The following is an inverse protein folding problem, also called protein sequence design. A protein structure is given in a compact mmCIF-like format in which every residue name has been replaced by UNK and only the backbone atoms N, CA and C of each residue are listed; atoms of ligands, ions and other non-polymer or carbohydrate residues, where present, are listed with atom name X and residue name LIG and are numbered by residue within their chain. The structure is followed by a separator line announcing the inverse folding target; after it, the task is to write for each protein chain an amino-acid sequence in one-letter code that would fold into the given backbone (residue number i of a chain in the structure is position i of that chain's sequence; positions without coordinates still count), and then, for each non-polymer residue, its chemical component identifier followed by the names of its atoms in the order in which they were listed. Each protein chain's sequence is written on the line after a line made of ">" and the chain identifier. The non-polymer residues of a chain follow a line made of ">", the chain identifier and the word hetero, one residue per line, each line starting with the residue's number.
data_IF_889246234666
#
_entry.id   IF_889246234666
#
_cell.length_a   1.000
_cell.length_b   1.000
_cell.length_c   1.000
_cell.angle_alpha   90.00
_cell.angle_beta   90.00
_cell.angle_gamma   90.00
#
_symmetry.space_group_name_H-M   'P 1'
#
loop_
_entity.id
_entity.type
_entity.pdbx_description
1 polymer ?
#
# COMPACT_ATOMS: atom_id res chain seq x y z
N UNK A 1 -37.93 -1.03 -31.82
CA UNK A 1 -37.88 -2.39 -30.90
C UNK A 1 -38.88 -1.94 -30.13
N UNK A 2 -38.75 -0.84 -29.21
CA UNK A 2 -39.95 -0.44 -27.94
C UNK A 2 -39.73 -1.61 -26.70
N UNK A 3 -38.82 -2.35 -26.31
CA UNK A 3 -38.13 -2.92 -25.26
C UNK A 3 -37.35 -2.29 -24.49
N UNK A 4 -37.70 -1.49 -23.49
CA UNK A 4 -36.72 -0.99 -22.46
C UNK A 4 -36.08 -1.70 -21.76
N UNK A 5 -36.21 -3.35 -21.25
CA UNK A 5 -35.61 -3.80 -20.66
C UNK A 5 -34.60 -5.02 -21.18
N UNK A 6 -33.15 -4.89 -21.50
CA UNK A 6 -32.57 -5.78 -21.84
C UNK A 6 -32.72 -7.19 -21.10
N UNK A 7 -32.69 -7.07 -19.80
CA UNK A 7 -32.61 -8.64 -19.16
C UNK A 7 -33.88 -9.73 -19.67
N UNK A 8 -35.03 -8.91 -19.60
CA UNK A 8 -36.08 -9.49 -20.56
C UNK A 8 -36.08 -10.15 -21.87
N UNK A 9 -35.10 -9.61 -22.55
CA UNK A 9 -35.00 -9.60 -23.74
C UNK A 9 -34.23 -10.86 -24.17
N UNK A 10 -32.90 -10.38 -23.31
CA UNK A 10 -31.97 -11.79 -23.25
C UNK A 10 -32.82 -13.25 -22.70
N UNK A 11 -33.15 -13.11 -21.57
CA UNK A 11 -33.95 -14.18 -20.76
C UNK A 11 -34.75 -15.25 -21.93
N UNK A 12 -35.60 -14.22 -22.24
CA UNK A 12 -36.69 -14.48 -23.47
C UNK A 12 -36.17 -15.65 -24.74
N UNK A 13 -34.83 -14.79 -24.92
CA UNK A 13 -34.27 -14.94 -26.29
C UNK A 13 -33.25 -16.33 -25.77
N UNK A 14 -32.51 -16.94 -24.56
CA UNK A 14 -31.77 -17.94 -24.23
C UNK A 14 -32.91 -18.68 -23.98
N UNK A 15 -34.32 -18.47 -23.74
CA UNK A 15 -35.01 -19.84 -23.66
C UNK A 15 -35.94 -20.34 -24.61
N UNK A 16 -35.93 -19.54 -25.87
CA UNK A 16 -36.19 -19.96 -27.07
C UNK A 16 -35.12 -20.48 -28.03
N UNK A 17 -33.80 -20.44 -27.59
CA UNK A 17 -32.22 -20.84 -27.74
C UNK A 17 -32.46 -22.69 -27.19
N UNK A 18 -32.47 -22.49 -26.42
CA UNK A 18 -32.67 -23.74 -25.51
C UNK A 18 -34.23 -24.85 -25.88
N UNK A 19 -35.36 -24.00 -26.38
CA UNK A 19 -36.31 -24.51 -27.25
C UNK A 19 -36.09 -24.88 -28.78
N UNK A 20 -34.48 -24.46 -29.25
CA UNK A 20 -34.08 -24.83 -30.49
C UNK A 20 -35.11 -24.02 -31.59
N UNK A 21 -35.83 -23.10 -31.16
CA UNK A 21 -36.39 -21.90 -32.12
C UNK A 21 -35.82 -21.11 -32.17
N UNK A 22 -34.60 -20.11 -31.70
CA UNK A 22 -33.67 -19.38 -32.02
C UNK A 22 -32.64 -20.06 -32.00
N UNK A 23 -31.62 -19.28 -32.94
CA UNK A 23 -29.85 -19.62 -32.80
C UNK A 23 -29.35 -18.13 -31.77
N UNK A 24 -28.49 -18.56 -31.29
CA UNK A 24 -28.06 -17.32 -30.49
C UNK A 24 -26.45 -16.81 -31.54
N UNK A 25 -26.46 -15.53 -31.79
CA UNK A 25 -24.61 -14.98 -32.23
C UNK A 25 -24.53 -14.11 -31.12
N UNK A 26 -23.51 -14.67 -30.22
CA UNK A 26 -22.82 -13.53 -29.23
C UNK A 26 -21.50 -12.72 -30.21
N UNK A 27 -21.65 -11.55 -30.22
CA UNK A 27 -20.12 -10.78 -30.81
C UNK A 27 -20.17 -9.73 -29.54
N UNK A 28 -18.35 -10.53 -28.63
CA UNK A 28 -17.75 -9.58 -28.25
C UNK A 28 -17.12 -8.45 -28.55
N UNK A 29 -17.60 -7.08 -28.48
CA UNK A 29 -16.94 -6.12 -29.36
C UNK A 29 -16.40 -5.25 -27.56
N UNK A 30 -14.82 -4.56 -27.66
CA UNK A 30 -13.97 -4.04 -26.81
C UNK A 30 -13.99 -2.48 -27.53
N UNK A 31 -14.53 -1.36 -26.47
CA UNK A 31 -14.59 -0.20 -27.22
C UNK A 31 -13.46 0.52 -25.65
N UNK A 32 -12.76 1.32 -26.41
CA UNK A 32 -11.28 2.34 -25.01
C UNK A 32 -12.30 3.64 -25.29
N UNK A 33 -11.99 4.34 -24.57
CA UNK A 33 -11.94 5.87 -23.94
C UNK A 33 -11.56 6.40 -23.23
N UNK A 34 -11.29 7.40 -23.30
CA UNK A 34 -10.33 8.39 -22.06
C UNK A 34 -10.89 7.75 -20.55
N UNK A 35 -10.29 7.86 -19.70
CA UNK A 35 -10.36 8.11 -18.57
C UNK A 35 -10.23 9.47 -17.58
N UNK A 36 -10.30 9.69 -16.75
CA UNK A 36 -10.49 10.90 -15.86
C UNK A 36 -8.98 11.97 -16.42
N UNK A 37 -7.67 11.13 -15.89
CA UNK A 37 -6.52 11.47 -16.46
C UNK A 37 -6.45 11.54 -17.90
N UNK A 38 -6.37 11.37 -18.54
CA UNK A 38 -6.98 10.79 -20.32
C UNK A 38 -7.83 12.31 -20.47
N UNK A 39 -9.10 12.71 -20.00
CA UNK A 39 -9.84 13.82 -20.43
C UNK A 39 -8.64 14.98 -20.30
N UNK A 40 -7.70 15.33 -19.16
CA UNK A 40 -7.26 16.29 -18.80
C UNK A 40 -5.98 16.10 -19.59
N UNK A 41 -5.20 14.92 -20.41
CA UNK A 41 -3.94 15.13 -21.44
C UNK A 41 -4.64 15.22 -22.45
N UNK A 42 -5.95 14.97 -23.02
CA UNK A 42 -6.50 15.65 -24.24
C UNK A 42 -6.78 17.27 -24.29
N UNK A 43 -6.94 17.85 -23.30
CA UNK A 43 -7.28 19.21 -22.94
C UNK A 43 -5.81 19.96 -22.99
N UNK A 44 -5.24 19.32 -21.89
CA UNK A 44 -3.95 20.09 -21.66
C UNK A 44 -2.75 19.76 -22.27
N UNK A 45 -2.62 18.23 -23.03
CA UNK A 45 -2.07 18.05 -23.84
C UNK A 45 -1.28 17.13 -23.12
N UNK A 46 -0.44 15.73 -23.59
CA UNK A 46 0.47 14.91 -23.02
C UNK A 46 1.57 15.29 -22.54
N UNK A 47 1.89 14.72 -21.07
CA UNK A 47 3.09 15.68 -20.53
C UNK A 47 4.62 15.11 -20.93
N UNK A 48 4.17 14.00 -21.70
CA UNK A 48 5.66 14.08 -22.78
C UNK A 48 5.62 14.83 -23.82
N UNK A 49 4.41 15.29 -24.22
CA UNK A 49 4.16 16.08 -25.19
C UNK A 49 4.89 17.64 -25.13
N UNK A 50 3.94 18.16 -24.09
CA UNK A 50 4.61 19.53 -22.84
C UNK A 50 5.87 19.71 -22.73
N UNK A 51 6.75 18.42 -22.12
CA UNK A 51 7.87 18.84 -22.10
C UNK A 51 8.99 18.51 -23.41
N UNK A 52 8.20 17.91 -23.95
CA UNK A 52 9.16 17.78 -25.49
C UNK A 52 9.28 18.68 -26.36
N UNK A 53 7.90 19.30 -26.02
CA UNK A 53 7.54 21.15 -26.81
C UNK A 53 8.73 21.87 -26.32
N UNK A 54 8.62 22.14 -25.00
CA UNK A 54 9.31 22.99 -24.06
C UNK A 54 10.79 22.87 -24.47
N UNK A 55 11.45 21.68 -24.29
CA UNK A 55 12.73 21.05 -24.22
C UNK A 55 13.18 21.85 -26.28
N UNK A 56 12.54 21.98 -27.04
CA UNK A 56 12.53 22.38 -28.22
C UNK A 56 12.56 23.78 -28.38
N UNK A 57 11.80 24.78 -27.55
CA UNK A 57 12.44 26.37 -26.81
C UNK A 57 13.32 26.39 -26.72
N UNK A 58 13.60 25.95 -25.37
CA UNK A 58 14.57 25.62 -24.29
C UNK A 58 15.93 26.09 -25.25
N UNK A 59 16.43 27.14 -24.80
CA UNK A 59 18.32 26.82 -24.84
C UNK A 59 19.07 25.90 -24.24
N UNK A 60 19.72 25.77 -25.24
CA UNK A 60 20.76 24.04 -24.79
C UNK A 60 21.28 24.00 -23.19
N UNK A 61 21.52 25.09 -22.77
CA UNK A 61 21.98 25.43 -21.52
C UNK A 61 20.97 25.27 -20.30
N UNK A 62 19.18 25.60 -20.63
CA UNK A 62 18.46 25.26 -19.81
C UNK A 62 17.52 23.98 -19.51
N UNK A 63 18.37 23.39 -20.98
CA UNK A 63 17.46 21.94 -21.36
C UNK A 63 17.95 21.08 -20.13
N UNK A 64 17.48 21.63 -18.64
CA UNK A 64 17.44 21.07 -17.26
C UNK A 64 17.11 20.64 -16.53
N UNK A 65 16.84 19.31 -15.40
CA UNK A 65 15.99 19.17 -14.40
C UNK A 65 15.34 20.61 -13.63
N UNK A 66 16.68 21.54 -13.53
CA UNK A 66 16.03 23.16 -12.93
C UNK A 66 15.35 23.79 -13.85
N UNK A 67 15.95 23.75 -15.11
CA UNK A 67 14.97 24.29 -16.45
C UNK A 67 13.49 24.25 -16.50
N UNK A 68 13.22 22.34 -16.13
CA UNK A 68 11.68 22.18 -16.11
C UNK A 68 10.87 23.08 -14.84
N UNK A 69 11.68 22.97 -14.08
CA UNK A 69 11.23 23.59 -12.69
C UNK A 69 10.93 25.15 -13.00
N UNK A 70 11.71 25.61 -13.46
CA UNK A 70 11.60 27.06 -14.31
C UNK A 70 10.76 27.62 -15.01
N UNK A 71 10.15 26.19 -15.42
CA UNK A 71 9.39 26.52 -17.20
C UNK A 71 7.44 26.54 -16.09
N UNK A 72 7.78 25.86 -15.00
CA UNK A 72 6.27 25.80 -14.51
C UNK A 72 6.06 24.32 -14.29
N UNK A 73 7.19 22.69 -14.46
CA UNK A 73 6.47 21.70 -14.20
C UNK A 73 6.67 21.29 -12.94
N UNK A 74 5.97 20.72 -12.09
CA UNK A 74 6.22 20.58 -10.89
C UNK A 74 6.72 19.42 -10.33
N UNK A 75 7.54 18.63 -9.32
CA UNK A 75 8.34 17.97 -8.90
C UNK A 75 7.57 16.96 -9.61
N UNK A 76 6.14 16.70 -9.19
CA UNK A 76 5.54 15.56 -9.49
C UNK A 76 5.24 14.95 -10.94
N UNK A 77 5.49 16.15 -11.84
CA UNK A 77 5.78 16.04 -13.35
C UNK A 77 6.85 15.74 -13.70
N UNK A 78 7.49 16.74 -13.65
CA UNK A 78 9.25 16.42 -14.28
C UNK A 78 9.64 15.36 -13.95
N UNK A 79 9.72 14.74 -13.03
CA UNK A 79 10.31 13.13 -12.42
C UNK A 79 9.77 12.00 -13.58
N UNK A 80 8.70 11.92 -13.67
CA UNK A 80 7.55 11.29 -14.39
C UNK A 80 7.82 11.34 -16.16
N UNK A 81 7.70 12.38 -16.41
CA UNK A 81 7.84 13.28 -18.22
C UNK A 81 9.73 12.86 -18.26
N UNK A 82 10.33 13.45 -17.66
CA UNK A 82 11.58 12.82 -18.01
C UNK A 82 12.32 11.55 -18.35
N UNK A 83 11.20 10.69 -17.11
CA UNK A 83 10.88 9.09 -17.30
C UNK A 83 10.87 8.66 -19.10
N UNK A 84 9.08 9.15 -19.49
CA UNK A 84 8.87 8.92 -20.33
C UNK A 84 9.60 9.53 -21.80
N UNK A 85 10.54 10.55 -21.89
CA UNK A 85 11.21 10.81 -22.64
C UNK A 85 12.58 10.22 -22.98
N UNK A 86 12.88 9.44 -21.46
CA UNK A 86 14.85 8.74 -22.31
C UNK A 86 13.58 7.13 -22.52
N UNK A 87 12.56 6.63 -22.13
CA UNK A 87 11.94 5.80 -22.99
C UNK A 87 11.89 5.58 -24.45
N UNK A 88 11.83 6.95 -24.76
CA UNK A 88 11.53 7.27 -26.22
C UNK A 88 13.26 7.61 -26.78
N UNK A 89 14.41 7.53 -26.15
CA UNK A 89 15.26 7.84 -26.51
C UNK A 89 16.43 9.60 -26.31
N UNK A 90 15.77 10.22 -25.41
CA UNK A 90 16.36 11.29 -24.64
C UNK A 90 16.92 10.80 -23.41
N UNK A 91 18.47 11.18 -23.43
CA UNK A 91 19.68 11.09 -22.47
C UNK A 91 19.86 12.45 -21.75
N UNK A 92 20.39 11.89 -20.84
CA UNK A 92 21.03 13.42 -19.67
C UNK A 92 22.48 12.89 -19.88
N UNK A 93 22.90 13.89 -20.33
CA UNK A 93 24.37 14.42 -20.27
C UNK A 93 24.75 15.40 -19.35
N UNK A 94 25.92 15.21 -18.80
CA UNK A 94 26.28 15.89 -17.54
C UNK A 94 25.41 17.13 -17.50
N UNK A 95 24.05 16.62 -17.06
CA UNK A 95 22.78 17.24 -16.54
C UNK A 95 21.80 18.05 -17.08
N UNK A 96 21.91 17.93 -18.67
CA UNK A 96 21.51 18.58 -19.80
C UNK A 96 20.59 17.47 -20.55
N UNK A 97 19.37 17.34 -21.30
CA UNK A 97 18.96 16.91 -21.64
C UNK A 97 19.33 16.93 -22.99
N UNK A 98 19.84 15.49 -23.92
CA UNK A 98 20.38 15.23 -25.08
C UNK A 98 19.33 14.31 -26.18
N UNK A 99 19.61 14.84 -26.78
CA UNK A 99 18.84 13.54 -28.14
C UNK A 99 19.56 13.47 -29.45
N UNK A 100 19.44 12.10 -29.94
CA UNK A 100 20.18 11.62 -30.96
C UNK A 100 19.27 12.10 -32.61
N UNK A 101 18.19 11.40 -32.63
CA UNK A 101 17.21 11.25 -33.23
C UNK A 101 15.76 12.47 -32.95
N UNK A 102 15.29 13.31 -32.96
CA UNK A 102 13.98 14.43 -32.65
C UNK A 102 13.24 14.46 -33.40
N UNK A 103 13.42 13.72 -34.26
CA UNK A 103 12.35 13.25 -35.81
C UNK A 103 11.49 11.68 -35.58
N UNK A 104 12.74 10.76 -34.93
CA UNK A 104 11.68 9.93 -34.49
C UNK A 104 10.93 10.36 -32.93
N UNK A 105 11.95 10.92 -32.26
CA UNK A 105 11.07 11.34 -30.76
C UNK A 105 9.39 12.04 -31.24
N UNK A 106 9.64 12.97 -31.89
CA UNK A 106 8.33 14.11 -32.44
C UNK A 106 7.27 13.23 -33.15
N UNK A 107 7.59 12.37 -33.84
CA UNK A 107 7.16 10.72 -34.63
C UNK A 107 5.96 10.16 -33.74
N UNK A 108 6.98 9.79 -32.49
CA UNK A 108 6.21 8.86 -31.09
C UNK A 108 5.04 9.67 -30.55
N UNK A 109 5.70 10.92 -29.98
CA UNK A 109 4.67 11.36 -29.05
C UNK A 109 3.51 12.11 -30.38
N UNK A 110 3.94 12.78 -31.02
CA UNK A 110 2.73 12.84 -32.53
C UNK A 110 1.57 11.43 -32.41
N UNK A 111 1.87 10.58 -32.24
CA UNK A 111 1.27 9.19 -32.68
C UNK A 111 0.55 8.95 -31.36
N UNK A 112 0.98 9.52 -30.42
CA UNK A 112 0.57 9.49 -28.59
C UNK A 112 -0.43 10.33 -28.79
N UNK A 113 0.02 11.26 -28.77
CA UNK A 113 -1.31 12.56 -28.86
C UNK A 113 -2.11 12.23 -29.69
N UNK A 114 -2.15 12.65 -30.92
CA UNK A 114 -2.89 11.77 -31.46
C UNK A 114 -4.46 10.96 -31.57
N UNK A 115 -3.75 9.60 -30.72
CA UNK A 115 -4.58 8.20 -30.09
C UNK A 115 -5.64 9.10 -28.97
N UNK A 116 -4.81 9.88 -28.27
CA UNK A 116 -5.85 10.56 -27.23
C UNK A 116 -6.37 11.69 -27.74
N UNK A 117 -5.96 12.20 -28.77
CA UNK A 117 -7.07 13.31 -29.06
C UNK A 117 -8.08 12.55 -29.96
N UNK A 118 -7.88 11.54 -30.19
CA UNK A 118 -9.07 10.74 -31.44
C UNK A 118 -9.60 10.04 -30.46
N UNK A 119 -10.12 9.38 -29.00
CA UNK A 119 -10.70 9.00 -28.28
C UNK A 119 -11.65 10.38 -27.32
N UNK A 120 -10.97 11.80 -27.49
CA UNK A 120 -11.46 12.47 -26.95
C UNK A 120 -12.96 13.03 -27.74
N UNK A 121 -13.26 12.46 -28.94
CA UNK A 121 -14.47 12.59 -29.67
C UNK A 121 -15.48 11.19 -29.34
N UNK A 122 -15.34 10.40 -28.10
CA UNK A 122 -16.07 9.41 -27.95
C UNK A 122 -15.49 8.26 -28.08
N UNK A 123 -16.48 6.93 -27.05
CA UNK A 123 -15.75 5.94 -27.73
C UNK A 123 -15.49 5.04 -28.60
N UNK A 124 -14.28 4.29 -28.84
CA UNK A 124 -13.54 4.09 -29.99
C UNK A 124 -13.81 2.05 -29.97
N UNK A 125 -13.72 1.58 -30.88
CA UNK A 125 -13.56 0.48 -31.22
C UNK A 125 -12.14 0.18 -30.83
N UNK A 126 -11.58 -0.86 -29.80
CA UNK A 126 -10.15 -1.50 -29.60
C UNK A 126 -9.61 -1.62 -30.79
N UNK A 127 -10.39 -2.58 -31.93
CA UNK A 127 -9.54 -2.84 -32.99
C UNK A 127 -9.19 -1.81 -34.03
N UNK A 128 -9.74 -0.46 -33.73
CA UNK A 128 -9.16 0.85 -34.78
C UNK A 128 -7.93 1.18 -34.17
N UNK A 129 -7.50 0.69 -33.29
CA UNK A 129 -6.11 1.31 -32.74
C UNK A 129 -4.80 0.05 -32.68
N UNK A 130 -3.75 0.68 -32.54
CA UNK A 130 -2.04 -0.70 -32.49
C UNK A 130 -2.58 -0.96 -30.87
N UNK A 131 -1.71 -2.13 -31.14
CA UNK A 131 -2.02 -2.90 -30.16
C UNK A 131 -0.92 -2.32 -29.30
N UNK A 132 0.17 -2.07 -29.45
CA UNK A 132 0.91 -1.23 -28.96
C UNK A 132 1.03 0.49 -28.33
N UNK A 133 0.30 0.71 -28.82
CA UNK A 133 -0.30 2.54 -28.05
C UNK A 133 -1.78 2.08 -26.84
N UNK A 134 -2.13 0.83 -27.66
CA UNK A 134 -3.28 0.31 -26.07
C UNK A 134 -2.14 -0.14 -24.72
N UNK A 135 -1.58 -0.88 -25.24
CA UNK A 135 -0.72 -1.38 -23.87
C UNK A 135 0.27 -0.12 -23.57
N UNK A 136 0.87 0.60 -24.64
CA UNK A 136 1.34 1.76 -23.58
C UNK A 136 0.68 2.59 -23.09
N UNK A 137 -0.64 2.55 -23.26
CA UNK A 137 -1.26 3.58 -22.37
C UNK A 137 -2.07 2.98 -21.55
N UNK A 138 -2.46 1.73 -21.49
CA UNK A 138 -3.12 0.68 -20.35
C UNK A 138 -2.09 0.45 -19.40
N UNK A 139 -1.00 0.69 -19.48
CA UNK A 139 0.44 0.62 -18.19
C UNK A 139 0.13 2.34 -17.52
N UNK A 140 -0.55 3.01 -18.14
CA UNK A 140 -0.47 4.11 -17.39
C UNK A 140 -1.96 4.29 -16.87
N UNK A 141 -2.36 4.52 -15.33
CA UNK A 141 -3.39 4.06 -14.97
C UNK A 141 -4.08 5.73 -14.94
N UNK A 142 -5.38 5.48 -15.46
CA UNK A 142 -6.18 6.33 -15.73
C UNK A 142 -6.26 7.70 -16.68
N UNK A 143 -5.78 6.88 -17.82
CA UNK A 143 -5.40 7.77 -18.87
C UNK A 143 -6.58 6.90 -20.22
N UNK A 144 -6.66 5.84 -20.07
CA UNK A 144 -7.94 4.85 -21.09
C UNK A 144 -8.74 4.16 -19.89
N UNK A 145 -10.00 3.94 -20.44
CA UNK A 145 -11.10 2.86 -20.00
C UNK A 145 -11.16 1.83 -21.30
N UNK A 146 -11.13 0.67 -20.73
CA UNK A 146 -11.51 -0.41 -21.75
C UNK A 146 -12.87 -1.38 -21.42
N UNK A 147 -14.03 -0.77 -22.08
CA UNK A 147 -15.66 -1.20 -21.75
C UNK A 147 -15.08 -2.88 -22.78
N UNK A 148 -15.74 -3.91 -22.26
CA UNK A 148 -16.47 -4.87 -23.00
C UNK A 148 -17.71 -5.25 -23.42
N UNK A 149 -18.23 -4.83 -24.46
CA UNK A 149 -19.73 -4.95 -24.95
C UNK A 149 -19.97 -6.51 -24.86
N UNK A 150 -20.92 -7.06 -24.75
CA UNK A 150 -21.63 -8.02 -25.46
C UNK A 150 -22.73 -7.98 -26.52
N UNK A 151 -22.80 -7.72 -27.40
CA UNK A 151 -24.10 -7.83 -28.43
C UNK A 151 -24.25 -8.97 -28.94
N UNK A 152 -25.58 -9.36 -28.70
CA UNK A 152 -26.46 -10.58 -28.36
C UNK A 152 -27.51 -10.46 -29.78
N UNK A 153 -27.20 -11.80 -31.39
CA UNK A 153 -28.31 -11.65 -32.14
C UNK A 153 -28.85 -13.35 -32.24
N UNK A 154 -30.21 -12.78 -32.35
CA UNK A 154 -31.28 -13.59 -32.06
C UNK A 154 -31.60 -13.73 -33.68
N UNK A 155 -31.66 -15.53 -34.36
CA UNK A 155 -32.12 -15.58 -35.46
C UNK A 155 -33.06 -16.60 -35.39
N UNK A 156 -34.38 -16.70 -35.81
CA UNK A 156 -35.14 -17.50 -35.43
C UNK A 156 -34.78 -19.08 -36.23
N UNK A 157 -34.54 -20.20 -36.00
CA UNK A 157 -34.66 -21.43 -36.80
C UNK A 157 -35.87 -21.61 -38.06
N UNK A 158 -35.56 -22.75 -38.89
CA UNK A 158 -37.08 -23.20 -39.52
C UNK A 158 -37.94 -23.51 -38.90
N UNK A 159 -37.94 -24.13 -37.38
CA UNK A 159 -38.78 -24.43 -36.38
C UNK A 159 -39.54 -23.60 -35.76
N UNK A 160 -38.49 -22.28 -35.61
CA UNK A 160 -38.84 -21.03 -34.85
C UNK A 160 -40.35 -20.29 -35.91
N UNK A 161 -39.33 -20.35 -37.46
CA UNK A 161 -40.68 -19.72 -38.48
C UNK A 161 -42.05 -20.22 -38.17
N UNK A 162 -42.23 -21.84 -38.40
CA UNK A 162 -42.87 -22.64 -38.50
C UNK A 162 -44.01 -22.35 -37.42
N UNK A 163 -43.81 -21.28 -36.52
CA UNK A 163 -44.86 -20.99 -35.58
C UNK A 163 -45.89 -20.30 -36.31
N UNK A 164 -46.94 -20.18 -36.11
CA UNK A 164 -48.20 -19.65 -36.37
C UNK A 164 -48.84 -18.02 -35.42
N UNK A 165 -48.27 -16.95 -35.88
CA UNK A 165 -48.79 -15.70 -34.60
C UNK A 165 -49.99 -16.50 -34.07
N UNK A 166 -50.87 -16.74 -34.42
CA UNK A 166 -52.52 -17.58 -33.73
C UNK A 166 -52.17 -18.66 -33.02
N UNK A 167 -51.14 -19.70 -33.00
CA UNK A 167 -50.96 -20.39 -32.12
C UNK A 167 -50.53 -20.39 -30.64
N UNK A 168 -49.42 -18.81 -30.78
CA UNK A 168 -48.83 -18.03 -29.81
C UNK A 168 -50.11 -18.05 -28.53
N UNK A 169 -50.09 -18.35 -27.13
CA UNK A 169 -50.37 -17.83 -26.25
C UNK A 169 -50.00 -17.29 -25.52
N UNK A 170 -50.25 -15.91 -24.90
CA UNK A 170 -50.23 -14.94 -23.16
C UNK A 170 -50.54 -16.00 -22.00
N UNK A 171 -49.18 -15.87 -21.57
CA UNK A 171 -49.06 -16.88 -20.32
C UNK A 171 -48.65 -15.53 -19.44
N UNK A 172 -49.66 -15.23 -18.62
CA UNK A 172 -48.56 -14.68 -17.66
C UNK A 172 -48.01 -15.18 -16.34
N UNK A 173 -46.60 -14.81 -16.26
CA UNK A 173 -45.96 -15.57 -15.80
C UNK A 173 -45.32 -14.66 -14.41
N UNK A 174 -45.48 -14.81 -12.97
CA UNK A 174 -45.06 -14.57 -11.80
C UNK A 174 -43.34 -14.33 -11.58
N UNK A 175 -42.97 -13.18 -11.77
CA UNK A 175 -41.35 -13.01 -11.65
C UNK A 175 -41.18 -12.97 -10.43
N UNK A 176 -42.16 -12.71 -9.29
CA UNK A 176 -41.33 -12.68 -7.90
C UNK A 176 -42.85 -13.67 -7.08
N UNK A 177 -42.60 -14.25 -6.10
CA UNK A 177 -43.24 -14.42 -5.22
C UNK A 177 -43.55 -13.55 -3.66
N UNK A 178 -45.30 -13.39 -3.66
CA UNK A 178 -45.30 -11.78 -2.82
C UNK A 178 -45.52 -12.57 -1.84
N UNK A 179 -45.97 -11.87 -0.42
CA UNK A 179 -46.54 -12.34 0.73
C UNK A 179 -48.18 -12.34 0.21
N UNK A 180 -48.88 -11.74 -0.70
CA UNK A 180 -50.29 -11.09 -0.89
C UNK A 180 -50.21 -12.81 -2.15
N UNK A 181 -49.56 -12.76 -2.84
CA UNK A 181 -49.60 -14.20 -3.69
C UNK A 181 -49.94 -15.72 -2.74
N UNK A 182 -48.69 -15.21 -1.53
CA UNK A 182 -49.05 -16.53 -0.70
C UNK A 182 -50.26 -16.93 -0.18
N UNK A 183 -50.91 -15.44 0.63
CA UNK A 183 -51.87 -15.46 1.58
C UNK A 183 -53.18 -15.91 0.50
N UNK A 184 -52.92 -16.04 -0.72
CA UNK A 184 -54.28 -17.06 -1.78
C UNK A 184 -54.03 -18.24 -2.05
N UNK A 185 -54.63 -18.81 -3.20
CA UNK A 185 -54.60 -20.12 -3.80
C UNK A 185 -54.15 -19.68 -5.13
N UNK A 186 -54.02 -18.93 -5.86
CA UNK A 186 -53.45 -18.30 -6.80
C UNK A 186 -52.11 -18.92 -7.64
N UNK A 187 -51.07 -18.90 -6.37
CA UNK A 187 -49.95 -19.65 -6.65
C UNK A 187 -49.96 -20.83 -6.90
N UNK A 188 -51.02 -21.86 -6.58
CA UNK A 188 -50.55 -22.97 -6.91
C UNK A 188 -51.40 -23.33 -8.36
N UNK A 189 -51.71 -22.36 -9.66
CA UNK A 189 -51.79 -22.72 -10.41
C UNK A 189 -51.28 -21.66 -11.62
N UNK A 190 -50.39 -20.84 -10.96
CA UNK A 190 -49.55 -20.03 -11.51
C UNK A 190 -48.37 -20.30 -12.45
N UNK A 191 -47.44 -19.49 -13.47
CA UNK A 191 -46.65 -20.45 -14.56
C UNK A 191 -45.55 -19.48 -13.59
N UNK A 192 -44.46 -19.36 -12.91
CA UNK A 192 -42.98 -18.97 -12.60
C UNK A 192 -41.75 -18.71 -13.88
N UNK A 193 -41.65 -17.15 -13.64
CA UNK A 193 -40.67 -17.23 -14.71
C UNK A 193 -39.62 -17.92 -13.56
N UNK A 194 -39.01 -18.92 -14.64
CA UNK A 194 -37.63 -19.37 -14.08
C UNK A 194 -36.09 -18.53 -14.05
N UNK A 195 -35.44 -19.22 -12.93
CA UNK A 195 -34.62 -17.89 -11.94
C UNK A 195 -33.37 -18.47 -13.04
N UNK A 196 -32.61 -17.16 -13.67
CA UNK A 196 -31.56 -17.36 -14.22
C UNK A 196 -29.99 -17.86 -13.09
N UNK A 197 -29.54 -18.85 -12.72
CA UNK A 197 -28.62 -19.18 -11.73
C UNK A 197 -27.31 -18.67 -12.61
N UNK A 198 -27.26 -18.03 -13.45
CA UNK A 198 -26.03 -17.62 -13.67
C UNK A 198 -25.93 -15.89 -13.87
N UNK A 199 -27.45 -15.29 -13.85
CA UNK A 199 -27.35 -13.52 -13.50
C UNK A 199 -26.62 -13.19 -12.21
N UNK A 200 -25.84 -12.33 -12.57
CA UNK A 200 -24.85 -11.54 -11.64
C UNK A 200 -25.86 -11.53 -10.66
N UNK A 201 -25.43 -11.41 -9.28
CA UNK A 201 -26.76 -11.55 -7.87
C UNK A 201 -25.79 -10.12 -7.38
N UNK A 202 -27.29 -8.77 -6.86
CA UNK A 202 -26.51 -7.79 -5.75
C UNK A 202 -26.10 -8.58 -4.96
N UNK A 203 -24.57 -7.84 -4.47
CA UNK A 203 -24.08 -8.50 -3.50
C UNK A 203 -24.01 -7.48 -2.57
N UNK A 204 -24.83 -7.59 -1.23
CA UNK A 204 -25.00 -6.93 0.14
C UNK A 204 -23.84 -6.23 0.49
N UNK A 205 -24.06 -4.29 -0.10
CA UNK A 205 -23.02 -3.73 0.35
C UNK A 205 -22.62 -3.86 2.16
N UNK A 206 -21.77 -4.40 2.73
CA UNK A 206 -21.75 -4.32 4.02
C UNK A 206 -20.48 -3.25 4.19
N UNK A 207 -20.53 -2.98 5.83
CA UNK A 207 -18.98 -2.36 6.51
C UNK A 207 -18.28 -3.11 6.33
N UNK A 208 -16.78 -2.62 5.81
CA UNK A 208 -15.55 -3.12 5.49
C UNK A 208 -14.85 -2.37 6.84
N UNK A 209 -13.78 -2.97 7.35
CA UNK A 209 -12.52 -2.76 8.16
C UNK A 209 -11.90 -1.97 7.32
N UNK A 210 -10.87 -0.86 7.31
CA UNK A 210 -9.87 -1.32 6.83
C UNK A 210 -8.77 -1.90 6.78
N UNK A 211 -7.91 -2.23 5.58
CA UNK A 211 -7.23 -3.37 5.62
C UNK A 211 -6.17 -3.72 6.24
N UNK A 212 -5.27 -1.68 7.01
CA UNK A 212 -4.81 -1.69 8.15
C UNK A 212 -5.15 -2.04 9.55
N UNK A 213 -6.09 -2.08 9.25
CA UNK A 213 -6.79 -2.11 11.34
C UNK A 213 -6.96 -3.54 11.35
N UNK A 214 -7.40 -4.81 9.90
CA UNK A 214 -7.91 -5.82 9.81
C UNK A 214 -6.21 -6.43 10.21
N UNK A 215 -5.33 -6.18 9.70
CA UNK A 215 -4.06 -6.44 9.58
C UNK A 215 -3.40 -6.59 10.91
N UNK A 216 -3.48 -4.88 11.69
CA UNK A 216 -3.30 -4.92 12.94
C UNK A 216 -3.69 -5.78 14.13
N UNK A 217 -5.41 -5.91 14.01
CA UNK A 217 -6.25 -7.03 14.76
C UNK A 217 -5.36 -8.47 14.62
N UNK A 218 -5.07 -9.26 13.12
CA UNK A 218 -4.34 -10.19 13.27
C UNK A 218 -3.07 -10.79 13.42
N UNK A 219 -2.17 -9.29 13.61
CA UNK A 219 -0.87 -9.61 14.13
C UNK A 219 -1.04 -9.58 15.50
N UNK A 220 -1.58 -8.78 16.27
CA UNK A 220 -1.96 -8.67 17.79
C UNK A 220 -2.78 -9.86 17.70
N UNK A 221 -3.66 -11.13 17.62
CA UNK A 221 -3.66 -12.53 17.48
C UNK A 221 -2.73 -12.91 17.43
N UNK A 222 -1.89 -13.22 16.74
CA UNK A 222 -0.76 -13.60 16.55
C UNK A 222 0.47 -13.84 17.47
N UNK A 223 0.81 -12.76 17.94
CA UNK A 223 1.36 -12.04 19.27
C UNK A 223 0.77 -13.06 21.05
N UNK A 224 -0.76 -12.51 20.90
CA UNK A 224 -1.09 -12.71 22.28
C UNK A 224 -1.20 -15.02 21.92
N UNK A 225 -1.63 -15.20 20.87
CA UNK A 225 -1.61 -16.98 20.58
C UNK A 225 0.46 -16.93 21.44
N UNK A 226 1.50 -16.54 21.02
CA UNK A 226 2.70 -16.70 21.54
C UNK A 226 2.61 -16.52 22.90
N UNK A 227 2.07 -15.73 22.95
CA UNK A 227 1.94 -15.52 25.31
C UNK A 227 2.26 -14.30 25.01
N UNK A 228 3.00 -13.05 23.79
CA UNK A 228 2.69 -11.75 24.37
C UNK A 228 1.76 -11.19 24.91
N UNK A 229 2.19 -10.09 26.12
CA UNK A 229 0.94 -9.35 26.41
C UNK A 229 0.96 -7.92 25.34
N UNK A 230 0.22 -7.21 25.12
CA UNK A 230 0.42 -5.63 24.34
C UNK A 230 0.56 -4.24 25.28
N UNK A 231 1.53 -3.48 24.77
CA UNK A 231 1.51 -2.49 25.44
C UNK A 231 1.51 -1.49 24.74
N UNK A 232 0.83 -0.47 25.27
CA UNK A 232 1.05 1.31 24.39
C UNK A 232 1.29 2.27 25.08
N UNK A 233 2.14 3.29 24.19
CA UNK A 233 2.49 4.70 24.80
C UNK A 233 2.46 5.54 24.05
N UNK A 234 2.54 6.94 24.54
CA UNK A 234 2.22 7.95 23.96
C UNK A 234 2.90 8.50 22.69
N UNK A 235 2.80 9.02 21.80
CA UNK A 235 2.85 9.42 20.73
C UNK A 235 4.60 10.85 21.28
N UNK A 236 4.22 11.35 21.70
CA UNK A 236 4.96 12.61 22.65
C UNK A 236 6.32 12.25 23.40
N UNK A 237 7.37 11.85 22.86
CA UNK A 237 8.77 11.68 23.86
C UNK A 237 9.02 12.81 24.14
N UNK A 238 10.16 12.49 25.03
CA UNK A 238 11.60 13.03 25.47
C UNK A 238 12.64 12.22 24.43
N UNK A 239 13.46 13.28 23.92
CA UNK A 239 14.40 12.77 22.97
C UNK A 239 15.47 11.75 24.11
N UNK A 240 15.37 12.38 25.65
CA UNK A 240 16.13 11.08 27.19
C UNK A 240 15.24 9.80 26.16
N UNK A 241 14.31 9.31 26.45
CA UNK A 241 13.63 8.17 27.01
C UNK A 241 13.62 7.79 25.19
N UNK A 242 13.31 8.38 24.29
CA UNK A 242 12.88 8.08 23.02
C UNK A 242 14.62 7.41 22.26
N UNK A 243 16.09 7.92 22.62
CA UNK A 243 17.22 7.85 22.25
C UNK A 243 18.31 7.60 23.54
N UNK A 244 18.56 8.40 23.93
CA UNK A 244 19.34 8.34 25.16
C UNK A 244 19.14 7.08 26.14
N UNK A 245 18.34 7.02 26.82
CA UNK A 245 17.76 5.36 27.43
C UNK A 245 17.79 4.63 26.31
N UNK A 246 18.09 4.42 25.05
CA UNK A 246 18.81 3.19 23.70
C UNK A 246 20.11 3.29 23.81
N UNK A 247 20.87 4.17 24.56
CA UNK A 247 22.29 4.28 24.36
C UNK A 247 23.10 4.91 23.22
N UNK A 248 21.45 5.40 22.19
CA UNK A 248 21.88 6.20 21.15
C UNK A 248 22.87 7.29 21.33
N UNK A 249 24.23 7.36 20.89
CA UNK A 249 25.13 8.97 21.12
C UNK A 249 23.77 9.90 20.66
N UNK A 250 24.06 11.27 21.12
CA UNK A 250 23.65 12.65 20.68
C UNK A 250 24.11 13.17 19.42
N UNK A 251 25.73 12.61 19.42
CA UNK A 251 26.03 13.13 17.84
C UNK A 251 25.60 12.27 16.76
N UNK A 252 24.33 10.89 16.92
CA UNK A 252 23.68 10.67 16.00
C UNK A 252 23.15 11.62 14.96
N UNK A 253 23.14 10.99 13.49
CA UNK A 253 22.31 11.57 12.54
C UNK A 253 21.36 11.66 12.78
N UNK A 254 20.63 10.80 13.18
CA UNK A 254 18.37 10.13 13.83
C UNK A 254 18.20 11.43 14.20
N UNK A 255 19.10 11.70 15.06
CA UNK A 255 18.31 13.31 15.82
C UNK A 255 18.64 14.26 15.42
N UNK A 256 18.87 14.67 13.98
CA UNK A 256 18.76 16.04 13.51
C UNK A 256 17.50 16.33 12.73
N UNK A 257 17.13 17.86 12.83
CA UNK A 257 15.94 18.17 12.74
C UNK A 257 15.54 17.71 11.00
N UNK A 258 16.35 17.35 10.57
CA UNK A 258 16.48 16.66 8.86
C UNK A 258 15.36 15.09 9.09
N UNK A 259 16.15 14.54 10.26
CA UNK A 259 15.55 13.07 10.27
C UNK A 259 14.11 13.28 11.26
N UNK A 260 14.02 13.88 12.27
CA UNK A 260 13.06 13.84 13.49
C UNK A 260 12.14 14.96 13.69
N UNK A 261 10.78 14.88 13.98
CA UNK A 261 9.91 15.77 14.05
C UNK A 261 10.22 16.70 16.12
N UNK A 262 11.31 17.30 15.84
CA UNK A 262 11.20 17.86 17.64
C UNK A 262 9.86 19.13 17.47
N UNK A 263 9.47 18.88 18.61
CA UNK A 263 8.00 19.65 18.83
C UNK A 263 8.46 21.64 19.50
N UNK A 264 7.52 22.57 18.57
CA UNK A 264 7.95 23.52 19.65
C UNK A 264 6.62 24.44 20.38
N UNK A 265 6.05 23.14 20.95
CA UNK A 265 4.46 23.12 22.23
C UNK A 265 4.35 21.45 22.23
N UNK A 266 4.99 21.14 23.05
CA UNK A 266 5.57 21.67 24.24
C UNK A 266 6.80 21.37 23.82
N UNK A 267 7.95 22.22 23.93
CA UNK A 267 9.54 22.09 23.57
C UNK A 267 10.01 20.99 24.71
N UNK A 268 9.98 20.94 25.62
CA UNK A 268 10.95 20.30 26.59
C UNK A 268 9.51 19.73 27.10
N UNK A 269 9.88 18.40 27.85
CA UNK A 269 9.20 17.05 28.41
C UNK A 269 10.15 16.91 29.58
N UNK A 270 9.57 16.93 31.01
CA UNK A 270 9.86 16.92 32.20
C UNK A 270 10.77 15.61 32.34
N UNK A 271 11.71 15.68 32.62
CA UNK A 271 12.03 14.13 32.62
C UNK A 271 12.80 14.40 34.67
N UNK A 272 12.98 12.86 34.83
CA UNK A 272 13.61 12.77 36.38
C UNK A 272 14.97 13.22 36.09
N UNK A 273 15.65 13.90 37.12
CA UNK A 273 17.01 14.04 37.46
C UNK A 273 18.34 12.41 37.39
N UNK A 274 17.24 11.93 38.35
CA UNK A 274 18.48 10.74 38.54
C UNK A 274 18.08 9.94 37.19
N UNK A 275 16.90 9.69 36.45
CA UNK A 275 17.42 9.23 34.92
C UNK A 275 18.48 10.31 33.76
N UNK A 276 18.41 11.09 34.21
CA UNK A 276 19.12 12.57 33.10
C UNK A 276 20.80 11.74 33.50
N UNK A 277 21.01 11.52 35.25
CA UNK A 277 22.50 11.46 35.58
C UNK A 277 22.99 9.89 35.05
N UNK A 278 21.46 9.12 35.63
CA UNK A 278 22.04 7.77 34.81
C UNK A 278 22.35 7.69 33.13
N UNK A 279 21.76 8.72 32.55
CA UNK A 279 22.03 8.22 31.07
C UNK A 279 23.70 9.24 30.59
N UNK A 280 23.72 10.88 31.55
CA UNK A 280 25.22 10.90 31.48
C UNK A 280 26.02 10.23 32.07
N UNK A 281 26.53 9.25 32.93
CA UNK A 281 27.45 8.54 33.34
C UNK A 281 27.69 7.50 32.52
N UNK A 282 26.41 7.10 31.60
CA UNK A 282 26.06 5.86 30.93
C UNK A 282 27.14 6.07 29.87
N UNK A 283 26.57 7.09 29.22
CA UNK A 283 27.20 8.00 27.76
C UNK A 283 28.34 7.96 27.95
N UNK A 284 28.86 9.01 28.90
CA UNK A 284 30.45 9.39 29.48
C UNK A 284 30.87 8.27 29.49
N UNK A 285 30.83 7.49 31.05
CA UNK A 285 31.73 6.35 31.21
C UNK A 285 31.48 5.34 30.66
N UNK A 286 30.39 4.80 30.47
CA UNK A 286 29.81 3.46 30.87
C UNK A 286 28.76 3.01 31.62
N UNK A 287 29.44 3.35 32.36
CA UNK A 287 28.89 3.28 34.27
C UNK A 287 29.50 1.94 34.34
N UNK A 288 28.56 0.88 35.29
CA UNK A 288 29.24 -0.40 35.71
C UNK A 288 28.94 -1.77 35.03
N UNK A 289 28.50 -1.43 34.05
CA UNK A 289 28.19 -2.45 32.47
C UNK A 289 30.02 -2.55 31.88
N UNK A 290 30.81 -2.41 32.44
CA UNK A 290 32.62 -2.38 31.64
C UNK A 290 32.26 -1.74 30.31
N UNK A 291 31.80 -1.55 29.31
CA UNK A 291 31.67 -0.53 28.58
C UNK A 291 32.45 0.92 29.04
N UNK A 292 32.95 1.72 27.90
CA UNK A 292 33.58 2.76 27.78
C UNK A 292 32.74 4.01 27.76
N UNK A 293 31.74 3.93 27.55
CA UNK A 293 30.91 5.34 27.31
C UNK A 293 30.94 5.34 25.77
N UNK A 294 30.28 6.18 24.96
CA UNK A 294 31.05 7.26 23.89
C UNK A 294 32.04 8.19 24.09
N UNK A 295 32.74 8.73 25.21
CA UNK A 295 33.40 9.68 26.00
C UNK A 295 33.27 10.99 25.31
N UNK A 296 32.16 11.22 24.92
CA UNK A 296 31.82 12.89 24.87
C UNK A 296 31.33 13.52 26.22
N UNK A 297 31.04 14.51 25.80
CA UNK A 297 29.93 15.56 27.15
C UNK A 297 28.09 15.18 27.03
N UNK A 298 27.53 14.65 27.92
CA UNK A 298 26.24 14.56 27.79
C UNK A 298 25.56 15.54 27.93
N UNK A 299 24.77 16.27 26.87
CA UNK A 299 23.75 17.26 27.15
C UNK A 299 22.44 16.88 27.63
N UNK A 300 22.41 17.43 28.86
CA UNK A 300 21.03 17.25 29.82
C UNK A 300 19.64 17.69 29.26
N UNK A 301 19.88 19.12 28.73
CA UNK A 301 18.95 20.20 27.86
C UNK A 301 18.28 19.26 26.74
N UNK A 302 19.65 18.85 26.01
CA UNK A 302 19.40 17.67 24.33
C UNK A 302 17.79 16.47 24.87
N UNK A 303 18.17 16.06 26.13
CA UNK A 303 17.56 14.79 26.81
C UNK A 303 16.12 15.46 26.85
N UNK A 304 16.11 16.35 27.16
CA UNK A 304 14.73 16.32 27.56
C UNK A 304 14.13 17.42 26.23
N UNK A 305 14.67 17.60 25.44
CA UNK A 305 13.28 18.10 24.46
C UNK A 305 12.72 17.03 23.56
N UNK A 306 11.19 17.77 23.32
CA UNK A 306 10.09 17.12 23.05
C UNK A 306 9.98 16.75 21.54
N UNK A 307 9.52 15.26 21.31
CA UNK A 307 9.78 14.66 19.66
C UNK A 307 8.36 13.87 19.72
N UNK A 308 8.37 13.99 18.34
CA UNK A 308 7.64 12.97 18.38
C UNK A 308 8.17 11.33 17.74
N UNK A 309 7.31 10.79 18.56
CA UNK A 309 8.49 9.00 18.68
C UNK A 309 8.96 8.57 17.02
N UNK A 310 10.00 7.88 16.92
CA UNK A 310 10.43 7.73 15.80
C UNK A 310 10.56 6.23 15.71
N UNK A 311 10.76 5.77 16.54
CA UNK A 311 10.29 4.10 17.17
C UNK A 311 9.31 3.83 18.09
N UNK A 312 9.06 2.43 18.48
CA UNK A 312 7.86 2.12 19.25
C UNK A 312 9.08 1.33 20.91
N UNK A 313 10.01 2.11 20.50
CA UNK A 313 11.25 1.34 21.66
C UNK A 313 10.97 1.93 22.58
N UNK A 314 10.67 3.11 22.91
CA UNK A 314 10.50 4.11 23.80
C UNK A 314 9.80 3.07 24.64
N UNK A 315 8.43 2.70 24.60
CA UNK A 315 7.44 1.91 25.56
C UNK A 315 8.29 0.89 25.95
N UNK A 316 9.13 -0.38 24.97
CA UNK A 316 9.75 -1.02 25.35
C UNK A 316 10.74 -1.01 26.36
N UNK A 317 11.52 0.01 26.48
CA UNK A 317 12.53 0.66 27.48
C UNK A 317 12.17 0.89 28.31
N UNK A 318 10.97 1.63 28.66
CA UNK A 318 9.96 2.24 29.42
C UNK A 318 9.25 1.11 30.56
N UNK A 319 8.89 0.00 30.09
CA UNK A 319 8.24 -0.88 30.46
C UNK A 319 9.22 -1.63 31.59
N UNK A 320 10.45 -1.77 30.84
CA UNK A 320 11.87 -2.72 32.03
C UNK A 320 12.43 -1.78 32.57
N UNK A 321 12.30 -0.64 32.64
CA UNK A 321 12.65 0.70 33.55
C UNK A 321 11.45 0.39 34.68
N UNK A 322 10.52 0.36 34.18
CA UNK A 322 9.43 -0.11 35.49
C UNK A 322 9.01 -1.72 35.74
N UNK A 323 9.75 -2.58 35.40
CA UNK A 323 9.82 -3.83 35.94
C UNK A 323 11.07 -4.64 35.50
N UNK A 324 11.90 -4.17 36.18
CA UNK A 324 13.54 -4.78 36.04
C UNK A 324 14.11 -6.18 36.31
N UNK A 325 13.47 -6.59 37.13
CA UNK A 325 13.39 -7.94 37.92
C UNK A 325 12.31 -9.01 37.28
N UNK A 326 11.31 -8.16 36.09
CA UNK A 326 9.83 -9.46 36.43
C UNK A 326 9.93 -10.19 35.10
N UNK A 327 9.58 -11.54 34.51
CA UNK A 327 10.43 -12.12 33.52
C UNK A 327 9.00 -11.61 32.86
N UNK A 328 9.08 -11.05 31.47
CA UNK A 328 8.35 -10.77 30.38
C UNK A 328 8.22 -10.57 28.71
N UNK A 329 7.52 -11.05 28.35
CA UNK A 329 7.09 -11.19 26.64
C UNK A 329 5.77 -9.71 26.38
N UNK A 330 6.81 -8.69 25.71
CA UNK A 330 5.40 -7.86 25.39
C UNK A 330 5.96 -7.14 24.23
N UNK A 331 4.55 -6.66 23.46
CA UNK A 331 4.53 -6.19 22.14
C UNK A 331 3.83 -4.99 22.42
N UNK A 332 4.10 -3.67 20.82
CA UNK A 332 3.58 -2.70 20.89
C UNK A 332 3.50 -2.84 19.50
N UNK A 333 2.21 -2.67 18.82
CA UNK A 333 1.63 -1.98 17.68
C UNK A 333 1.24 -0.01 17.97
N UNK A 334 2.51 0.23 16.96
CA UNK A 334 2.14 2.06 17.34
C UNK A 334 2.50 2.78 16.22
N UNK A 335 2.27 4.26 16.28
CA UNK A 335 2.68 4.75 14.69
C UNK A 335 3.76 5.69 15.72
N UNK A 336 4.77 5.75 14.84
CA UNK A 336 5.69 6.54 14.43
C UNK A 336 5.79 7.64 13.63
N UNK A 337 7.00 8.31 13.56
CA UNK A 337 7.11 9.76 13.06
C UNK A 337 8.54 10.14 12.41
N UNK A 338 9.04 9.95 11.25
CA UNK A 338 10.30 10.34 10.85
C UNK A 338 10.24 11.21 9.46
N UNK A 339 10.97 12.05 9.61
CA UNK A 339 10.87 13.08 8.42
C UNK A 339 11.74 12.77 7.50
N UNK A 340 10.66 11.57 7.11
CA UNK A 340 11.22 10.69 5.64
C UNK A 340 10.75 11.64 4.57
N UNK A 341 11.28 12.00 3.24
CA UNK A 341 10.82 12.52 1.92
C UNK A 341 9.59 11.25 1.59
N UNK A 342 8.54 11.42 1.37
CA UNK A 342 7.34 10.73 0.59
C UNK A 342 7.50 10.22 -0.49
N UNK A 343 7.80 8.86 -0.50
CA UNK A 343 7.69 8.03 -1.69
C UNK A 343 7.13 6.51 -2.27
N UNK A 344 6.99 5.80 -2.99
CA UNK A 344 6.61 4.84 -3.11
C UNK A 344 6.93 3.43 -1.51
N UNK A 345 7.56 3.51 -0.72
CA UNK A 345 8.61 2.81 0.03
C UNK A 345 8.58 3.70 1.53
N UNK A 346 8.65 4.93 1.21
CA UNK A 346 8.58 5.99 2.98
C UNK A 346 7.44 6.96 2.64
N UNK A 347 7.02 6.73 3.99
CA UNK A 347 5.83 8.07 4.54
C UNK A 347 6.49 8.19 5.93
N UNK A 348 6.17 9.72 6.22
CA UNK A 348 6.64 10.34 7.37
C UNK A 348 5.84 10.17 8.13
N UNK A 349 4.77 9.17 8.34
CA UNK A 349 3.83 8.23 9.36
C UNK A 349 3.50 6.70 9.15
N UNK A 350 4.11 6.63 9.75
CA UNK A 350 3.91 4.58 9.37
C UNK A 350 3.76 4.01 10.63
N UNK A 351 3.43 2.67 10.86
CA UNK A 351 3.45 1.57 12.09
C UNK A 351 4.40 0.59 12.26
N UNK A 352 4.60 0.68 13.28
CA UNK A 352 5.57 -0.05 13.93
C UNK A 352 5.21 -1.20 14.87
N UNK A 353 6.02 -2.40 14.45
CA UNK A 353 5.27 -3.28 14.95
C UNK A 353 6.66 -4.16 16.24
N UNK A 354 6.48 -4.16 17.30
CA UNK A 354 8.03 -4.24 18.32
C UNK A 354 7.42 -5.13 19.40
N UNK A 355 8.33 -5.58 19.46
CA UNK A 355 8.47 -6.42 20.77
C UNK A 355 10.09 -6.81 21.52
N UNK A 356 9.53 -7.29 22.96
CA UNK A 356 10.70 -8.00 23.96
C UNK A 356 10.32 -9.17 24.15
N UNK A 357 11.31 -10.09 24.79
CA UNK A 357 11.70 -10.84 25.67
C UNK A 357 12.69 -10.46 26.55
N UNK A 358 12.48 -10.32 27.79
CA UNK A 358 13.27 -9.96 28.77
C UNK A 358 12.79 -11.31 29.80
N UNK A 359 13.46 -12.11 30.01
CA UNK A 359 14.23 -13.44 31.16
C UNK A 359 15.50 -13.88 31.40
N UNK A 360 16.11 -14.45 32.37
CA UNK A 360 17.20 -14.67 32.55
C UNK A 360 17.72 -15.30 31.77
N UNK A 361 17.59 -17.04 30.64
CA UNK A 361 17.89 -16.99 29.49
C UNK A 361 17.88 -16.79 28.26
N UNK A 362 17.16 -15.43 27.78
CA UNK A 362 16.67 -15.61 26.94
C UNK A 362 18.08 -14.96 25.92
N UNK A 363 17.96 -15.58 24.68
CA UNK A 363 18.97 -15.62 23.79
C UNK A 363 18.94 -15.45 22.28
N UNK A 364 20.11 -15.05 21.29
CA UNK A 364 19.80 -15.03 20.24
C UNK A 364 18.38 -16.13 19.38
N UNK A 365 19.20 -17.65 19.58
CA UNK A 365 18.38 -18.79 18.97
C UNK A 365 16.86 -18.48 19.01
N UNK A 366 16.50 -18.08 20.68
CA UNK A 366 15.15 -17.79 20.97
C UNK A 366 14.42 -16.78 20.30
N UNK A 367 15.16 -15.39 20.37
CA UNK A 367 14.41 -14.54 19.33
C UNK A 367 14.40 -14.86 17.99
N UNK A 368 15.42 -15.66 17.22
CA UNK A 368 15.27 -16.15 15.73
C UNK A 368 14.04 -16.93 15.63
N UNK A 369 13.55 -18.26 16.80
CA UNK A 369 12.66 -18.98 16.40
C UNK A 369 11.56 -18.66 16.60
N UNK A 370 11.39 -17.21 17.50
CA UNK A 370 9.60 -16.62 18.09
C UNK A 370 9.69 -15.75 16.74
N UNK A 371 11.10 -15.18 15.82
CA UNK A 371 10.46 -13.98 14.65
C UNK A 371 10.05 -15.04 13.42
N UNK A 372 10.79 -16.40 12.88
CA UNK A 372 10.36 -17.57 11.69
C UNK A 372 9.02 -18.02 12.55
N UNK A 373 8.74 -17.70 13.77
CA UNK A 373 7.26 -18.96 14.22
C UNK A 373 6.16 -17.85 14.00
N UNK A 374 6.19 -16.20 13.99
CA UNK A 374 5.61 -15.18 13.65
C UNK A 374 5.36 -15.18 12.26
N UNK A 375 6.56 -15.12 11.60
CA UNK A 375 6.01 -14.89 10.33
C UNK A 375 5.76 -16.21 9.52
N UNK A 376 5.91 -17.60 10.16
CA UNK A 376 5.08 -18.92 9.49
C UNK A 376 3.58 -18.36 9.79
N UNK A 377 3.22 -18.33 10.93
CA UNK A 377 1.72 -17.78 11.59
C UNK A 377 0.85 -17.00 10.71
N UNK A 378 1.70 -15.59 10.05
CA UNK A 378 1.12 -14.83 8.85
C UNK A 378 1.62 -15.16 7.94
N UNK A 379 2.13 -16.66 7.34
CA UNK A 379 1.92 -17.25 5.88
C UNK A 379 3.34 -17.69 5.32
N UNK A 380 4.39 -17.07 5.96
CA UNK A 380 5.97 -16.39 5.32
C UNK A 380 6.57 -17.52 6.15
N UNK A 381 6.88 -19.04 5.65
CA UNK A 381 7.63 -20.09 6.64
C UNK A 381 9.09 -19.09 6.21
N UNK A 382 9.49 -18.72 4.98
CA UNK A 382 10.93 -18.74 4.51
C UNK A 382 11.42 -17.51 4.88
N UNK A 383 11.85 -17.70 6.07
CA UNK A 383 12.52 -16.78 6.97
C UNK A 383 14.07 -16.71 7.53
N UNK A 384 15.18 -15.98 6.55
CA UNK A 384 16.34 -15.90 7.46
C UNK A 384 16.64 -14.69 8.20
N UNK A 385 17.95 -14.63 8.37
CA UNK A 385 18.51 -13.59 9.13
C UNK A 385 20.28 -12.79 9.12
N UNK A 386 20.03 -11.94 8.90
CA UNK A 386 21.77 -11.37 8.58
C UNK A 386 22.12 -10.61 9.06
N UNK A 387 23.28 -10.49 9.45
CA UNK A 387 23.86 -9.80 10.53
C UNK A 387 23.82 -7.79 10.46
N UNK A 388 23.66 -7.33 11.40
CA UNK A 388 23.34 -6.06 10.88
C UNK A 388 24.02 -5.01 12.37
N UNK A 389 23.78 -3.95 12.23
CA UNK A 389 24.24 -2.77 13.14
C UNK A 389 22.98 -2.04 13.42
N UNK A 390 22.92 -2.06 15.24
CA UNK A 390 21.71 -1.56 15.88
C UNK A 390 22.57 -0.36 17.20
N UNK A 391 22.44 0.82 16.93
CA UNK A 391 23.19 1.08 18.42
C UNK A 391 23.33 0.51 19.59
N UNK A 392 21.93 0.01 20.08
CA UNK A 392 21.14 -0.35 21.18
C UNK A 392 21.17 -2.05 21.13
N UNK A 393 21.42 -2.71 20.14
CA UNK A 393 21.49 -3.94 20.29
C UNK A 393 22.95 -4.53 20.07
N UNK A 394 23.40 -6.08 20.98
CA UNK A 394 24.79 -6.69 20.76
C UNK A 394 24.47 -8.19 20.84
N UNK A 395 24.30 -8.91 19.69
CA UNK A 395 24.57 -9.09 18.39
C UNK A 395 23.08 -8.31 17.87
N UNK A 396 23.27 -7.64 16.72
CA UNK A 396 22.20 -7.59 15.88
C UNK A 396 21.94 -8.07 14.82
N UNK A 397 20.73 -8.27 14.12
CA UNK A 397 20.63 -8.58 13.09
C UNK A 397 18.98 -8.41 12.67
N UNK A 398 19.37 -8.37 11.13
CA UNK A 398 17.86 -8.21 10.07
C UNK A 398 17.29 -9.21 9.78
N UNK A 399 15.92 -9.18 9.71
CA UNK A 399 15.41 -10.75 9.76
C UNK A 399 14.54 -9.95 8.00
N UNK A 400 14.38 -11.21 7.09
CA UNK A 400 14.24 -10.92 5.54
C UNK A 400 13.26 -12.70 5.00
N UNK A 401 12.13 -11.82 4.56
CA UNK A 401 11.34 -12.78 4.21
C UNK A 401 11.03 -13.32 2.89
N UNK A 402 11.30 -14.29 1.99
CA UNK A 402 10.87 -14.74 0.27
C UNK A 402 10.02 -13.80 0.54
N UNK A 403 9.66 -13.06 -1.07
CA UNK A 403 8.14 -12.75 -1.56
C UNK A 403 8.95 -12.59 -3.03
N UNK A 404 8.09 -13.39 -3.70
CA UNK A 404 8.75 -13.58 -5.37
C UNK A 404 9.76 -13.73 -5.95
N UNK A 405 10.26 -14.77 -5.12
CA UNK A 405 11.43 -15.34 -5.68
C UNK A 405 12.67 -13.87 -5.00
N UNK A 406 12.61 -13.25 -4.13
CA UNK A 406 13.64 -11.91 -3.75
C UNK A 406 13.53 -12.09 -2.45
N UNK A 407 14.62 -11.34 -1.67
CA UNK A 407 14.38 -11.65 -0.13
C UNK A 407 14.06 -10.06 0.10
N UNK A 408 13.42 -9.65 0.97
CA UNK A 408 12.38 -8.36 1.40
C UNK A 408 13.17 -8.53 3.33
N UNK A 409 13.73 -7.65 3.38
CA UNK A 409 13.89 -7.26 4.73
C UNK A 409 12.41 -6.21 5.09
N UNK A 410 12.04 -6.53 6.31
CA UNK A 410 11.22 -6.77 7.47
C UNK A 410 11.63 -5.62 8.50
N UNK A 411 12.84 -6.07 9.17
CA UNK A 411 13.08 -5.30 10.23
C UNK A 411 14.39 -5.94 10.89
N UNK A 412 14.73 -5.24 11.78
CA UNK A 412 16.04 -5.02 13.02
C UNK A 412 15.48 -6.28 14.04
N UNK A 413 16.29 -6.52 14.67
CA UNK A 413 16.38 -7.13 16.03
C UNK A 413 17.41 -7.62 16.08
N UNK A 414 17.45 -8.07 17.74
CA UNK A 414 18.34 -8.32 18.26
C UNK A 414 18.47 -7.96 19.90
N UNK A 415 19.86 -8.36 20.91
CA UNK A 415 19.63 -8.61 22.17
C UNK A 415 20.10 -7.46 22.77
N UNK A 416 19.14 -6.02 23.35
CA UNK A 416 19.81 -4.50 24.02
C UNK A 416 21.31 -5.35 24.90
N UNK A 417 21.98 -4.01 24.41
CA UNK A 417 23.52 -3.85 25.00
C UNK A 417 23.04 -3.70 26.51
N UNK A 418 24.40 -4.45 27.37
CA UNK A 418 24.77 -3.50 28.69
C UNK A 418 24.34 -2.58 29.27
N UNK A 419 24.93 -1.63 28.55
CA UNK A 419 24.18 -0.01 28.65
C UNK A 419 23.03 0.39 28.69
N UNK A 420 21.90 -0.29 27.75
CA UNK A 420 20.39 -0.19 27.90
C UNK A 420 19.91 -0.55 29.35
N UNK A 421 20.28 -2.06 29.55
CA UNK A 421 19.22 -3.08 30.67
C UNK A 421 19.81 -2.89 32.26
N UNK A 422 21.20 -2.81 32.22
CA UNK A 422 21.79 -3.13 33.48
C UNK A 422 21.87 -1.22 34.24
N UNK A 423 21.45 -0.10 33.09
CA UNK A 423 21.69 0.86 34.35
C UNK A 423 20.22 1.07 34.58
N UNK A 424 19.69 0.58 34.25
CA UNK A 424 17.89 0.56 34.95
C UNK A 424 17.70 -0.85 35.91
N UNK A 425 18.71 -1.67 36.28
CA UNK A 425 18.57 -2.77 37.04
C UNK A 425 18.22 -3.87 36.63
N UNK A 426 18.33 -4.07 34.83
CA UNK A 426 17.90 -5.56 34.39
C UNK A 426 19.36 -6.14 34.21
N UNK A 427 19.98 -7.17 34.95
CA UNK A 427 21.29 -7.46 34.32
C UNK A 427 20.50 -8.71 33.29
N UNK A 428 19.52 -9.20 32.94
CA UNK A 428 18.83 -9.91 32.37
C UNK A 428 18.62 -9.70 30.56
N UNK A 429 19.19 -10.64 29.86
CA UNK A 429 19.17 -10.22 28.41
C UNK A 429 17.84 -10.03 27.82
N UNK A 430 18.03 -9.16 27.14
CA UNK A 430 16.52 -8.58 26.48
C UNK A 430 16.56 -8.90 25.07
N UNK A 431 15.87 -9.88 24.48
CA UNK A 431 15.66 -9.89 22.85
C UNK A 431 14.87 -8.96 22.27
N UNK A 432 15.04 -8.10 21.61
CA UNK A 432 13.54 -7.05 20.63
C UNK A 432 14.31 -7.02 19.78
N UNK A 433 13.10 -6.63 18.78
CA UNK A 433 12.67 -6.79 17.48
C UNK A 433 11.93 -5.64 17.26
N UNK A 434 12.26 -4.90 16.25
CA UNK A 434 11.21 -3.82 15.28
C UNK A 434 10.73 -4.09 13.77
N UNK A 435 9.22 -3.94 13.30
CA UNK A 435 9.24 -4.21 11.66
C UNK A 435 8.38 -3.18 11.70
N UNK A 436 8.29 -2.72 10.42
CA UNK A 436 7.24 -1.66 9.46
C UNK A 436 6.40 -2.84 9.34
N UNK A 437 4.68 -2.46 9.72
CA UNK A 437 3.72 -3.07 9.35
C UNK A 437 3.40 -2.71 7.74
N UNK A 438 3.63 -1.23 7.47
CA UNK A 438 3.30 -1.45 6.15
C UNK A 438 3.96 -1.91 5.33
N UNK A 439 5.52 -2.41 5.34
CA UNK A 439 6.13 -3.48 4.37
C UNK A 439 5.37 -4.78 4.49
N UNK A 440 4.86 -5.51 5.48
CA UNK A 440 4.17 -6.18 5.99
C UNK A 440 3.30 -6.19 5.16
N UNK A 441 2.26 -5.20 5.13
CA UNK A 441 1.23 -5.16 4.85
C UNK A 441 1.16 -5.27 2.99
N UNK A 442 2.37 -4.43 2.56
CA UNK A 442 2.36 -4.62 0.95
C UNK A 442 2.31 -6.15 0.11
N UNK A 443 3.13 -6.54 1.14
CA UNK A 443 3.81 -7.96 1.02
C UNK A 443 2.27 -8.64 0.97
N UNK A 444 1.56 -8.67 1.81
CA UNK A 444 0.52 -9.59 2.05
C UNK A 444 -1.09 -9.23 1.33
N UNK A 445 -1.09 -7.88 1.09
CA UNK A 445 -1.98 -7.11 0.13
C UNK A 445 -1.39 -7.21 -1.43
N UNK A 446 -0.09 -7.91 -1.77
CA UNK A 446 0.21 -7.67 -2.66
C UNK A 446 0.73 -6.02 -3.72
N UNK A 447 1.03 -5.07 -2.81
CA UNK A 447 1.09 -4.00 -3.26
C UNK A 447 2.40 -3.25 -4.04
N UNK A 448 2.67 -2.78 -4.59
CA UNK A 448 3.83 -2.17 -4.87
C UNK A 448 4.21 -0.57 -4.43
N UNK A 449 3.11 -0.18 -4.27
CA UNK A 449 3.39 1.18 -3.35
C UNK A 449 2.80 1.62 -2.15
N UNK A 450 3.45 1.89 -1.25
CA UNK A 450 2.65 2.01 0.27
C UNK A 450 1.93 3.03 0.42
N UNK A 451 1.40 4.36 -0.50
CA UNK A 451 0.57 5.30 -0.47
C UNK A 451 -0.81 5.09 -0.80
N UNK A 452 -1.08 3.70 -1.14
CA UNK A 452 -2.11 3.21 -1.82
C UNK A 452 -3.01 2.44 -0.59
N UNK A 453 -1.96 2.40 0.39
CA UNK A 453 -2.62 1.79 2.13
C UNK A 453 -3.78 3.11 2.79
N UNK A 454 -3.21 4.13 2.10
CA UNK A 454 -3.61 5.10 2.94
C UNK A 454 -4.70 5.78 1.65
N UNK A 455 -4.62 5.73 0.76
CA UNK A 455 -5.82 6.39 -0.32
C UNK A 455 -6.96 6.19 0.11
N UNK A 456 -8.21 7.10 -0.04
CA UNK A 456 -9.40 6.77 0.04
C UNK A 456 -10.28 6.18 -0.87
N UNK A 457 -10.34 5.18 -1.58
CA UNK A 457 -10.32 4.22 -2.69
C UNK A 457 -11.57 3.17 -2.35
N UNK A 458 -13.03 3.60 -1.76
CA UNK A 458 -14.54 3.36 -1.28
C UNK A 458 -14.85 1.91 -2.49
N UNK A 459 -14.13 2.02 -3.48
CA UNK A 459 -14.48 0.65 -4.41
C UNK A 459 -13.78 -0.46 -4.19
N UNK A 460 -12.06 0.15 -3.88
CA UNK A 460 -11.31 -1.14 -3.78
C UNK A 460 -11.40 -1.74 -2.28
N UNK A 461 -12.17 -0.71 -1.50
CA UNK A 461 -12.22 -1.35 0.27
C UNK A 461 -13.62 -2.24 0.52
N UNK A 462 -14.45 -1.89 -0.45
CA UNK A 462 -15.65 -2.88 -0.70
C UNK A 462 -15.19 -4.00 -1.36
N UNK A 463 -14.68 -4.34 -2.20
CA UNK A 463 -14.06 -5.42 -3.21
C UNK A 463 -12.71 -6.14 -2.56
N UNK A 464 -12.40 -5.37 -1.59
CA UNK A 464 -11.03 -6.10 -1.00
C UNK A 464 -11.87 -7.53 0.02
N UNK A 465 -10.85 -8.59 0.03
CA UNK A 465 -11.35 -9.76 0.79
C UNK A 465 -11.04 -9.48 2.36
N UNK A 466 -12.08 -10.32 2.64
CA UNK A 466 -11.53 -10.12 4.29
C UNK A 466 -10.08 -10.92 4.71
N UNK A 467 -9.10 -10.44 5.47
CA UNK A 467 -7.98 -10.94 6.05
C UNK A 467 -7.85 -11.68 7.07
#
# INVERSE_FOLDING_TARGET
>A
TGWSDQVHVAGAGTTLAEAGLVEISETASRTVSLAGEGEKAASSGLLEARIWDWMQDAVAADRTMQGLFAAGFERHEAGPGVGLLKALGVRVESGSFVSDDDASIAAAIASRTSFITSLASGRQSEESFDLDLIGHFRGRKGLIAIEETTSREWQLTKAGKAIKSNDLKDVEQIGQVTPELLQGEDWKNAEFKPFDVNAPAPIPAGGRPHPMQALIERIRSVFLEMGFSEIEGDYVQSAGWNMDALYIPQSNPARTMQDTFYLTEPASIDVEPTMLDLWASVHEHGHDTGSRGWGGTFDREEACKALLRTHTTVNTIRHIAQNPDVPCRVFGIGRVFRQETIDRTHLPEFHQIEGIIHEPDANLPMLITTLKTFYAKMGYPDVRVRPAYFPYTEPSVEVEVLWRGEWLELGGSGIFRPEVTEPLGSEWPVCAWGMGLERLAMLILGLDDIRELYQPDLTRLQDMPIL
#
